data_IF_803387559246
#
_entry.id   IF_803387559246
#
_cell.length_a   1.000
_cell.length_b   1.000
_cell.length_c   1.000
_cell.angle_alpha   90.00
_cell.angle_beta   90.00
_cell.angle_gamma   90.00
#
_symmetry.space_group_name_H-M   'P 1'
#
loop_
_entity.id
_entity.type
_entity.pdbx_description
1 polymer ?
#
# COMPACT_ATOMS: atom_id res chain seq x y z
N UNK A 1 16.33 -20.05 4.27
CA UNK A 1 16.21 -18.74 4.69
C UNK A 1 14.52 -18.65 5.12
N UNK A 2 14.60 -17.79 6.30
CA UNK A 2 13.12 -17.46 6.82
C UNK A 2 12.44 -16.27 5.75
N UNK A 3 10.77 -16.99 5.22
CA UNK A 3 10.31 -16.05 4.64
C UNK A 3 9.65 -15.20 5.46
N UNK A 4 10.63 -13.90 5.81
CA UNK A 4 9.93 -12.33 6.31
C UNK A 4 8.55 -12.64 5.44
N UNK A 5 7.34 -12.79 5.99
CA UNK A 5 5.40 -12.13 5.84
C UNK A 5 5.96 -10.70 5.19
N UNK A 6 5.62 -10.22 4.07
CA UNK A 6 5.28 -8.57 3.93
C UNK A 6 4.07 -8.40 4.66
N UNK A 7 3.38 -9.31 4.99
CA UNK A 7 1.24 -8.58 5.19
C UNK A 7 1.32 -7.69 6.69
N UNK A 8 2.58 -8.28 7.35
CA UNK A 8 2.59 -7.20 9.12
C UNK A 8 3.20 -5.81 8.47
N UNK A 9 3.90 -5.66 7.48
CA UNK A 9 4.83 -4.20 7.26
C UNK A 9 3.98 -3.83 5.86
N UNK A 10 3.44 -4.13 5.20
CA UNK A 10 3.29 -3.51 3.88
C UNK A 10 1.48 -3.81 3.98
N UNK A 11 0.73 -4.21 4.65
CA UNK A 11 -0.33 -4.33 4.88
C UNK A 11 -1.33 -3.02 5.41
N UNK A 12 -0.72 -3.00 6.91
CA UNK A 12 -1.02 -1.35 7.34
C UNK A 12 -0.89 0.01 6.32
N UNK A 13 0.20 -0.24 5.71
CA UNK A 13 0.53 1.01 4.70
C UNK A 13 -0.57 1.38 3.46
N UNK A 14 -0.85 -0.10 3.03
CA UNK A 14 -1.46 -0.05 1.83
C UNK A 14 -2.89 0.14 1.79
N UNK A 15 -3.42 -0.66 3.25
CA UNK A 15 -4.80 -0.04 3.77
C UNK A 15 -5.03 1.24 3.92
N UNK A 16 -3.86 1.94 4.62
CA UNK A 16 -4.57 3.34 4.87
C UNK A 16 -4.71 4.49 3.42
N UNK A 17 -3.65 3.87 2.91
CA UNK A 17 -3.29 5.04 1.44
C UNK A 17 -5.01 4.63 0.54
N UNK A 18 -4.40 3.43 0.76
CA UNK A 18 -6.33 2.85 -0.54
C UNK A 18 -7.19 3.61 0.28
N UNK A 19 -7.37 3.95 1.78
CA UNK A 19 -8.45 4.56 2.61
C UNK A 19 -8.74 5.81 2.29
N UNK A 20 -7.47 6.57 2.07
CA UNK A 20 -7.52 7.97 1.58
C UNK A 20 -7.88 8.20 0.13
N UNK A 21 -7.26 7.55 -0.48
CA UNK A 21 -7.18 7.07 -2.14
C UNK A 21 -9.16 7.02 -2.81
N UNK A 22 -9.77 5.93 -1.67
CA UNK A 22 -10.84 5.28 -2.70
C UNK A 22 -11.57 5.41 -1.08
N UNK A 23 -11.82 6.98 -0.46
CA UNK A 23 -12.61 6.83 0.71
C UNK A 23 -14.17 5.79 0.98
N UNK A 24 -14.52 5.60 -0.42
CA UNK A 24 -15.98 5.08 -0.31
C UNK A 24 -15.71 3.19 -0.79
N UNK A 25 -14.80 3.31 -0.96
CA UNK A 25 -14.59 1.51 -1.04
C UNK A 25 -14.67 0.67 0.11
N UNK A 26 -15.63 -0.08 0.18
CA UNK A 26 -16.24 -1.12 1.28
C UNK A 26 -14.43 -1.98 1.53
N UNK A 27 -14.88 -1.59 3.19
CA UNK A 27 -13.46 -2.40 4.79
C UNK A 27 -13.27 -3.63 3.63
N UNK A 28 -14.03 -4.80 3.20
CA UNK A 28 -13.87 -6.03 2.99
C UNK A 28 -13.45 -5.92 1.55
N UNK A 29 -13.80 -5.23 0.74
CA UNK A 29 -12.59 -5.01 -0.81
C UNK A 29 -11.22 -4.47 -0.53
N UNK A 30 -11.35 -3.43 0.44
CA UNK A 30 -9.99 -2.79 0.67
C UNK A 30 -8.98 -4.02 1.33
N UNK A 31 -9.34 -5.01 1.98
CA UNK A 31 -8.92 -6.05 2.81
C UNK A 31 -8.19 -7.10 2.06
N UNK A 32 -9.17 -7.44 0.52
CA UNK A 32 -8.91 -8.22 -0.49
C UNK A 32 -7.68 -7.31 -1.06
N UNK A 33 -7.75 -6.55 -1.68
CA UNK A 33 -6.87 -5.82 -2.53
C UNK A 33 -5.05 -5.63 -1.78
N UNK A 34 -5.67 -5.02 -0.58
CA UNK A 34 -4.23 -5.39 0.67
C UNK A 34 -3.51 -6.83 1.06
N UNK A 35 -3.96 -7.51 0.97
CA UNK A 35 -3.87 -9.00 0.74
C UNK A 35 -3.43 -9.43 -0.95
N UNK A 36 -4.36 -9.09 -1.72
CA UNK A 36 -3.07 -9.49 -3.08
C UNK A 36 -2.23 -8.52 -3.24
N UNK A 37 -1.83 -7.19 -2.67
CA UNK A 37 -0.65 -6.82 -3.13
C UNK A 37 0.62 -6.88 -2.08
N UNK A 38 0.09 -7.77 -0.76
CA UNK A 38 1.13 -8.68 0.04
C UNK A 38 1.54 -9.41 -0.54
N UNK A 39 0.81 -10.40 -1.46
CA UNK A 39 1.19 -11.21 -1.72
C UNK A 39 2.21 -11.03 -2.80
N UNK A 40 1.59 -10.35 -3.84
CA UNK A 40 2.19 -9.70 -5.02
C UNK A 40 3.70 -9.30 -4.68
N UNK A 41 3.85 -8.18 -3.78
CA UNK A 41 5.48 -7.89 -3.10
C UNK A 41 6.47 -9.58 -2.44
N UNK A 42 5.56 -10.14 -1.97
CA UNK A 42 6.30 -11.57 -1.67
C UNK A 42 7.09 -12.18 -2.67
N UNK A 43 6.41 -11.60 -3.73
CA UNK A 43 6.90 -12.75 -5.18
C UNK A 43 8.10 -11.76 -6.12
N UNK A 44 8.55 -11.23 -5.49
CA UNK A 44 9.18 -9.49 -6.23
C UNK A 44 10.46 -10.41 -5.66
N UNK A 45 11.71 -10.11 -7.43
CA UNK A 45 13.16 -9.89 -7.17
C UNK A 45 14.01 -9.31 -5.61
N UNK A 46 15.27 -10.13 -5.30
CA UNK A 46 15.28 -9.76 -3.68
C UNK A 46 15.53 -8.71 -3.89
N UNK A 47 16.13 -7.49 -5.10
CA UNK A 47 16.38 -5.94 -4.02
C UNK A 47 15.61 -5.30 -4.96
N UNK A 48 14.19 -5.41 -5.27
CA UNK A 48 13.09 -4.78 -4.89
C UNK A 48 12.36 -4.94 -3.36
N UNK A 49 12.44 -6.27 -3.22
CA UNK A 49 12.03 -6.85 -1.44
C UNK A 49 12.96 -6.25 -0.89
N UNK A 50 13.93 -5.72 -0.88
CA UNK A 50 14.84 -5.36 0.21
C UNK A 50 14.37 -3.24 0.69
N UNK A 51 13.85 -3.08 -0.54
CA UNK A 51 13.24 -1.30 -0.86
C UNK A 51 12.39 -1.60 -0.84
N UNK A 52 11.32 -2.84 -0.79
CA UNK A 52 10.11 -2.38 -0.25
C UNK A 52 9.86 -2.78 1.20
N UNK A 53 10.64 -3.39 1.68
CA UNK A 53 10.63 -4.09 3.35
C UNK A 53 11.52 -2.78 4.25
N UNK A 54 12.28 -2.12 3.58
CA UNK A 54 13.21 -0.44 4.11
C UNK A 54 12.27 0.00 4.42
N UNK A 55 11.03 0.37 3.16
CA UNK A 55 10.04 1.64 3.31
C UNK A 55 9.11 1.18 3.98
N UNK A 56 8.44 0.00 4.16
CA UNK A 56 7.89 -0.37 5.17
C UNK A 56 8.20 -0.97 6.48
N UNK A 57 9.24 -0.73 6.67
CA UNK A 57 9.79 -0.79 8.24
C UNK A 57 9.51 0.76 8.63
N UNK A 58 10.12 1.64 7.88
CA UNK A 58 10.23 3.15 7.90
C UNK A 58 8.55 3.42 8.42
N UNK A 59 7.59 3.47 7.36
CA UNK A 59 6.19 3.33 7.39
C UNK A 59 6.12 2.70 8.62
N UNK A 60 6.23 1.69 9.50
CA UNK A 60 5.55 1.33 10.14
C UNK A 60 6.21 1.60 11.61
N UNK A 61 7.04 2.35 11.45
CA UNK A 61 7.94 3.14 12.65
C UNK A 61 7.34 4.39 12.66
N UNK A 62 6.93 4.95 11.63
CA UNK A 62 5.91 6.34 11.29
C UNK A 62 4.57 5.83 12.32
N UNK A 63 3.91 5.03 11.84
CA UNK A 63 2.85 5.11 12.07
C UNK A 63 3.01 3.78 13.30
N UNK A 64 3.63 3.49 14.26
CA UNK A 64 3.77 3.25 15.71
C UNK A 64 3.45 4.23 17.11
N UNK A 65 3.71 5.55 15.97
CA UNK A 65 4.07 7.36 16.75
C UNK A 65 2.05 7.70 16.84
N UNK A 66 1.92 8.18 17.89
CA UNK A 66 0.59 8.78 18.04
C UNK A 66 0.85 10.39 17.11
N UNK A 67 -0.20 10.18 15.78
CA UNK A 67 0.48 11.27 14.76
C UNK A 67 1.18 11.16 13.91
N UNK A 68 2.16 9.92 13.74
CA UNK A 68 2.76 10.10 12.95
C UNK A 68 2.20 9.74 11.59
N UNK A 69 0.80 9.80 10.73
CA UNK A 69 0.71 9.77 9.92
C UNK A 69 0.79 10.75 9.36
N UNK A 70 0.66 11.76 9.94
CA UNK A 70 1.46 13.10 9.46
C UNK A 70 2.30 13.45 8.58
N UNK A 71 3.22 12.92 9.38
CA UNK A 71 4.82 12.58 8.77
C UNK A 71 5.07 11.57 8.07
N UNK A 72 4.18 10.81 7.81
CA UNK A 72 4.41 9.68 6.61
C UNK A 72 3.51 10.43 5.15
N UNK A 73 2.73 11.46 5.99
CA UNK A 73 2.24 11.93 4.50
C UNK A 73 3.01 13.27 3.95
N UNK A 74 4.10 13.65 4.93
CA UNK A 74 4.90 14.59 4.23
C UNK A 74 6.08 13.95 3.64
N UNK A 75 6.73 12.89 4.52
CA UNK A 75 7.53 11.77 3.62
C UNK A 75 7.08 11.28 2.48
N UNK A 76 5.87 11.17 2.35
CA UNK A 76 5.26 10.87 1.26
C UNK A 76 5.67 11.81 -0.47
N UNK A 77 5.34 13.32 0.40
CA UNK A 77 5.66 14.60 -0.59
C UNK A 77 6.98 14.67 -0.70
N UNK A 78 8.00 13.77 -0.51
CA UNK A 78 9.60 14.21 -0.53
C UNK A 78 9.69 13.79 -2.01
N UNK A 79 10.49 14.37 -2.87
CA UNK A 79 11.22 13.83 -4.35
C UNK A 79 12.25 12.46 -3.89
N UNK A 80 11.97 11.84 -2.71
CA UNK A 80 13.06 10.88 -2.50
C UNK A 80 12.32 9.60 -3.91
N UNK A 81 13.63 9.42 -4.60
CA UNK A 81 13.60 8.52 -5.75
C UNK A 81 12.91 6.98 -5.90
N UNK A 82 13.30 6.71 -4.17
CA UNK A 82 13.15 5.22 -3.85
C UNK A 82 11.50 5.42 -3.20
N UNK A 83 11.39 5.85 -2.44
CA UNK A 83 10.18 6.44 -1.20
C UNK A 83 8.86 6.93 -2.15
N UNK A 84 8.76 7.52 -3.16
CA UNK A 84 7.75 7.85 -3.90
C UNK A 84 7.16 6.62 -4.53
N UNK A 85 8.45 5.60 -5.04
CA UNK A 85 8.06 4.97 -6.35
C UNK A 85 7.07 3.94 -5.78
N UNK A 86 7.31 3.34 -4.26
CA UNK A 86 6.96 2.44 -3.44
C UNK A 86 5.36 2.57 -3.45
N UNK A 87 4.67 3.62 -3.20
CA UNK A 87 3.28 3.92 -2.85
C UNK A 87 2.65 3.99 -4.55
N UNK A 88 3.51 4.22 -5.51
CA UNK A 88 3.17 4.61 -6.68
C UNK A 88 2.76 3.30 -7.64
N UNK A 89 4.11 2.19 -7.23
CA UNK A 89 3.54 0.73 -7.25
C UNK A 89 1.95 0.53 -6.87
N UNK A 90 1.78 0.54 -5.04
CA UNK A 90 0.94 -0.07 -4.63
C UNK A 90 -0.55 0.45 -5.31
N UNK A 91 -0.42 1.52 -5.96
CA UNK A 91 -1.29 2.42 -6.25
C UNK A 91 -1.91 1.84 -7.50
N UNK A 92 -0.81 1.66 -8.71
CA UNK A 92 -0.76 0.94 -9.56
C UNK A 92 -1.29 -0.24 -9.77
N UNK A 93 -0.84 -1.45 -8.31
CA UNK A 93 -1.40 -2.91 -8.58
C UNK A 93 -2.65 -2.84 -7.65
N UNK A 94 -2.93 -1.57 -6.86
CA UNK A 94 -4.59 -1.37 -6.03
C UNK A 94 -5.85 -1.12 -7.05
N UNK A 95 -5.34 -0.39 -8.03
CA UNK A 95 -6.49 0.18 -9.01
C UNK A 95 -6.26 -0.32 -10.01
N UNK A 96 -5.15 -1.34 -10.88
CA UNK A 96 -5.82 -2.57 -11.52
C UNK A 96 -6.17 -3.18 -11.11
N UNK A 97 -6.12 -4.05 -9.83
CA UNK A 97 -7.12 -5.02 -8.97
C UNK A 97 -8.38 -4.68 -9.08
N UNK A 98 -9.21 -3.73 -8.75
CA UNK A 98 -9.79 -3.00 -8.06
C UNK A 98 -10.73 -2.89 -9.73
N UNK A 99 -10.25 -2.28 -10.61
CA UNK A 99 -10.88 -2.33 -11.99
C UNK A 99 -11.19 -2.90 -12.89
N UNK A 100 -10.68 -4.41 -12.60
CA UNK A 100 -10.85 -5.53 -13.33
C UNK A 100 -11.48 -6.02 -12.14
N UNK A 101 -11.87 -6.58 -11.04
CA UNK A 101 -12.98 -7.10 -10.67
C UNK A 101 -14.07 -6.38 -10.18
N UNK A 102 -14.03 -4.79 -10.20
CA UNK A 102 -15.69 -4.05 -9.80
C UNK A 102 -15.47 -3.08 -11.11
N UNK A 103 -15.55 -3.36 -12.79
CA UNK A 103 -15.14 -2.52 -13.43
C UNK A 103 -16.29 -0.89 -13.44
N UNK A 104 -17.61 -1.08 -12.61
CA UNK A 104 -17.82 0.18 -12.00
C UNK A 104 -18.02 0.92 -10.93
N UNK A 105 -16.87 0.50 -10.38
CA UNK A 105 -16.12 1.67 -9.38
C UNK A 105 -16.10 2.97 -10.26
N UNK A 106 -16.45 3.58 -9.26
CA UNK A 106 -16.19 5.40 -9.14
C UNK A 106 -14.83 5.70 -8.69
N UNK A 107 -14.73 7.07 -8.88
CA UNK A 107 -12.88 7.55 -8.73
C UNK A 107 -13.18 7.22 -6.99
N UNK A 108 -13.75 7.43 -6.62
CA UNK A 108 -13.80 7.55 -4.97
C UNK A 108 -14.00 6.00 -4.29
N UNK A 109 -14.53 4.88 -5.08
CA UNK A 109 -14.20 3.66 -4.86
C UNK A 109 -15.56 3.47 -4.54
N UNK A 110 -16.83 4.03 -4.75
CA UNK A 110 -18.32 3.10 -4.33
C UNK A 110 -18.65 2.72 -5.56
N UNK A 111 -19.92 2.24 -5.83
CA UNK A 111 -20.45 1.48 -7.18
C UNK A 111 -20.71 2.68 -7.58
N UNK A 112 -20.51 2.33 -9.23
CA UNK A 112 -21.39 3.47 -9.81
C UNK A 112 -22.90 2.98 -10.39
#
# INVERSE_FOLDING_TARGET
>A
MQQVRALPVVGGFADRLLAEDLPDLPHQRRAEVVGFVARRVDGLPSFTRFGVLLIGVVFRALLAVPGGWGLGRVVLRLPLPFVAEYPRLVRSLGYAYVWEHWPSTTPTGGAA
#
